data_IF_355195991642
#
_entry.id   IF_355195991642
#
_cell.length_a   1.000
_cell.length_b   1.000
_cell.length_c   1.000
_cell.angle_alpha   90.00
_cell.angle_beta   90.00
_cell.angle_gamma   90.00
#
_symmetry.space_group_name_H-M   'P 1'
#
loop_
_entity.id
_entity.type
_entity.pdbx_description
1 polymer ?
#
# COMPACT_ATOMS: atom_id res chain seq x y z
N UNK A 1 -20.30 -7.52 0.33
CA UNK A 1 -19.16 -7.86 0.13
C UNK A 1 -19.05 -9.22 0.52
N UNK A 2 -18.58 -10.61 0.12
CA UNK A 2 -17.99 -11.43 0.97
C UNK A 2 -16.54 -11.72 1.06
N UNK A 3 -16.18 -10.81 1.52
CA UNK A 3 -14.81 -10.84 1.14
C UNK A 3 -14.07 -11.91 2.29
N UNK A 4 -12.84 -12.47 1.54
CA UNK A 4 -12.21 -13.66 2.63
C UNK A 4 -11.34 -12.35 3.50
N UNK A 5 -10.47 -13.08 4.81
CA UNK A 5 -9.69 -12.56 5.81
C UNK A 5 -8.59 -11.81 5.10
N UNK A 6 -8.07 -12.65 3.79
CA UNK A 6 -6.99 -11.89 3.16
C UNK A 6 -6.95 -10.55 2.38
N UNK A 7 -8.49 -10.24 1.95
CA UNK A 7 -9.01 -9.25 1.16
C UNK A 7 -9.19 -8.18 2.44
N UNK A 8 -9.60 -8.64 3.21
CA UNK A 8 -9.80 -7.71 4.57
C UNK A 8 -8.82 -7.04 4.83
N UNK A 9 -7.64 -7.79 4.76
CA UNK A 9 -5.86 -7.67 5.37
C UNK A 9 -5.90 -6.51 4.51
N UNK A 10 -5.57 -6.65 3.03
CA UNK A 10 -5.40 -6.22 2.05
C UNK A 10 -6.41 -4.51 1.95
N UNK A 11 -7.41 -4.22 2.14
CA UNK A 11 -7.87 -3.32 2.69
C UNK A 11 -7.77 -2.31 3.95
N UNK A 12 -7.31 -3.19 4.82
CA UNK A 12 -6.80 -2.43 6.02
C UNK A 12 -5.26 -1.68 5.64
N UNK A 13 -4.04 -2.29 5.00
CA UNK A 13 -2.88 -1.97 4.58
C UNK A 13 -3.42 -0.93 3.66
N UNK A 14 -4.42 -1.02 2.51
CA UNK A 14 -4.08 0.21 1.84
C UNK A 14 -4.80 1.17 2.38
N UNK A 15 -6.00 1.26 3.57
CA UNK A 15 -5.81 2.12 4.58
C UNK A 15 -5.07 2.75 5.29
N UNK A 16 -4.06 1.84 5.11
CA UNK A 16 -2.01 2.38 6.43
C UNK A 16 -1.74 3.25 5.46
N UNK A 17 -1.37 2.65 4.04
CA UNK A 17 -0.54 3.64 2.47
C UNK A 17 -1.53 4.40 2.70
N UNK A 18 -2.56 4.75 1.91
CA UNK A 18 -3.01 5.99 1.55
C UNK A 18 -2.97 7.00 3.01
N UNK A 19 -3.33 7.03 4.74
CA UNK A 19 -2.82 7.78 5.27
C UNK A 19 -1.23 8.24 5.57
N UNK A 20 -0.32 7.45 5.01
CA UNK A 20 1.22 7.03 4.85
C UNK A 20 1.34 8.25 3.63
N UNK A 21 0.81 8.17 2.69
CA UNK A 21 1.11 9.41 1.77
C UNK A 21 0.34 10.27 2.03
N UNK A 22 -0.55 10.56 2.83
CA UNK A 22 -0.88 11.52 3.05
C UNK A 22 -0.12 12.77 4.18
N UNK A 23 0.70 11.69 5.22
CA UNK A 23 1.72 12.15 6.28
C UNK A 23 2.53 12.71 4.75
N UNK A 24 3.42 11.80 3.52
CA UNK A 24 4.19 12.33 3.69
C UNK A 24 4.02 13.42 2.62
N UNK A 25 2.96 13.68 1.67
CA UNK A 25 2.45 14.97 0.91
C UNK A 25 2.42 15.83 1.74
N UNK A 26 2.80 15.88 3.54
CA UNK A 26 2.52 17.12 4.28
C UNK A 26 4.09 17.37 4.94
N UNK A 27 5.13 16.52 4.66
CA UNK A 27 6.84 16.66 3.96
C UNK A 27 7.00 15.81 5.46
N UNK A 28 5.83 15.16 6.17
CA UNK A 28 6.30 14.00 7.28
C UNK A 28 7.37 13.28 7.12
N UNK A 29 8.22 13.09 7.86
CA UNK A 29 9.15 11.68 7.73
C UNK A 29 8.46 10.65 8.24
N UNK A 30 8.26 9.47 7.19
CA UNK A 30 7.61 8.17 7.42
C UNK A 30 8.37 7.28 8.53
N UNK A 31 7.44 6.76 9.67
CA UNK A 31 7.88 6.04 10.39
C UNK A 31 8.42 4.15 9.79
N UNK A 32 8.77 3.20 10.15
CA UNK A 32 8.90 2.02 9.54
C UNK A 32 7.48 1.54 8.86
N UNK A 33 6.02 1.06 9.68
CA UNK A 33 5.25 1.02 9.64
C UNK A 33 4.64 1.61 7.96
N UNK A 34 4.44 2.99 8.20
CA UNK A 34 4.21 4.02 7.16
C UNK A 34 4.72 3.90 5.98
N UNK A 35 5.89 3.78 6.34
CA UNK A 35 6.95 3.69 4.84
C UNK A 35 6.39 2.37 4.17
N UNK A 36 6.45 1.04 4.96
CA UNK A 36 6.04 -0.56 4.53
C UNK A 36 4.83 -0.34 3.75
N UNK A 37 3.87 0.37 4.11
CA UNK A 37 2.36 0.32 4.46
C UNK A 37 2.28 0.87 3.01
N UNK A 38 2.70 2.10 2.58
CA UNK A 38 3.27 3.20 1.44
C UNK A 38 3.53 2.13 0.43
N UNK A 39 4.81 1.45 0.26
CA UNK A 39 5.32 0.61 -0.62
C UNK A 39 4.70 -0.46 -0.78
N UNK A 40 4.13 -1.21 -0.24
CA UNK A 40 2.96 -2.18 -0.48
C UNK A 40 2.08 -1.87 -1.04
N UNK A 41 1.02 -1.05 -0.65
CA UNK A 41 -0.03 -0.49 -1.49
C UNK A 41 0.29 0.33 -2.55
N UNK A 42 1.32 1.14 -2.85
CA UNK A 42 1.65 1.28 -4.59
C UNK A 42 2.14 0.03 -5.22
N UNK A 43 3.19 -1.10 -4.64
CA UNK A 43 2.89 -2.39 -5.37
C UNK A 43 1.33 -2.68 -5.38
N UNK A 44 1.20 -2.90 -5.24
CA UNK A 44 -0.88 -3.65 -5.03
C UNK A 44 -1.22 -3.08 -6.32
N UNK A 45 -1.32 -1.48 -6.34
CA UNK A 45 -2.16 -0.93 -7.45
C UNK A 45 -1.22 -1.11 -9.12
N UNK A 46 0.15 -0.89 -8.72
CA UNK A 46 1.25 -1.68 -9.98
C UNK A 46 0.69 -2.95 -10.48
N UNK A 47 0.88 -3.61 -9.30
CA UNK A 47 0.45 -5.10 -9.72
C UNK A 47 -1.63 -5.66 -10.40
N UNK A 48 -2.10 -4.47 -10.30
CA UNK A 48 -3.37 -4.57 -10.75
C UNK A 48 -3.54 -3.41 -12.19
N UNK A 49 -2.32 -2.77 -12.22
CA UNK A 49 -2.13 -2.39 -13.84
C UNK A 49 -1.27 -3.27 -14.20
N UNK A 50 -0.99 -4.43 -13.83
CA UNK A 50 -0.72 -5.55 -14.86
C UNK A 50 0.64 -5.50 -14.75
N UNK A 51 1.53 -4.94 -14.02
CA UNK A 51 3.71 -4.79 -14.35
C UNK A 51 3.45 -6.01 -13.67
N UNK A 52 4.84 -6.33 -14.33
CA UNK A 52 5.36 -7.76 -14.06
C UNK A 52 6.37 -7.58 -12.57
N UNK A 53 6.47 -9.05 -11.97
CA UNK A 53 7.07 -9.05 -10.93
C UNK A 53 8.67 -8.68 -11.06
N UNK A 54 9.49 -8.34 -12.41
CA UNK A 54 10.87 -7.97 -12.76
C UNK A 54 10.70 -6.65 -13.03
N UNK A 55 9.23 -5.66 -13.27
CA UNK A 55 9.23 -4.45 -13.39
C UNK A 55 9.46 -3.78 -11.70
N UNK A 56 8.90 -4.66 -11.17
CA UNK A 56 8.54 -3.67 -9.55
C UNK A 56 9.68 -4.49 -8.37
N UNK A 57 10.98 -5.19 -9.13
CA UNK A 57 11.96 -5.25 -8.27
C UNK A 57 13.10 -5.18 -8.64
#
# INVERSE_FOLDING_TARGET
>A
MHLTPREIDKLLLHGAGFLAQKRLARGLRLNLPEAVALLATQLLELIRDGRGVSELM
#
